data_IF_689677191468
#
_entry.id   IF_689677191468
#
_cell.length_a   1.000
_cell.length_b   1.000
_cell.length_c   1.000
_cell.angle_alpha   90.00
_cell.angle_beta   90.00
_cell.angle_gamma   90.00
#
_symmetry.space_group_name_H-M   'P 1'
#
loop_
_entity.id
_entity.type
_entity.pdbx_description
1 polymer ?
#
# COMPACT_ATOMS: atom_id res chain seq x y z
N UNK A 1 -6.62 10.89 -17.75
CA UNK A 1 -7.55 10.01 -16.79
C UNK A 1 -7.12 9.83 -16.28
N UNK A 2 -7.00 10.31 -14.50
CA UNK A 2 -6.60 9.47 -13.43
C UNK A 2 -7.77 8.58 -12.89
N UNK A 3 -7.35 6.91 -13.54
CA UNK A 3 -8.45 6.15 -12.83
C UNK A 3 -7.54 5.84 -11.39
N UNK A 4 -8.40 6.15 -10.44
CA UNK A 4 -8.60 5.59 -9.26
C UNK A 4 -8.63 4.13 -8.89
N UNK A 5 -7.46 3.24 -8.67
CA UNK A 5 -7.52 1.61 -8.48
C UNK A 5 -8.59 1.53 -7.93
N UNK A 6 -9.41 0.56 -7.79
CA UNK A 6 -10.14 0.04 -6.54
C UNK A 6 -9.09 -0.46 -5.81
N UNK A 7 -9.36 0.11 -4.31
CA UNK A 7 -8.45 -0.04 -3.30
C UNK A 7 -8.38 -1.46 -2.97
N UNK A 8 -7.64 -2.51 -2.46
CA UNK A 8 -7.30 -3.89 -2.21
C UNK A 8 -8.35 -4.11 -1.38
N UNK A 9 -9.10 -3.61 -0.55
CA UNK A 9 -10.24 -3.88 -0.20
C UNK A 9 -11.21 -4.99 -0.80
N UNK A 10 -11.49 -5.07 -1.87
CA UNK A 10 -12.32 -6.47 -2.48
C UNK A 10 -11.28 -7.17 -2.32
N UNK A 11 -10.19 -7.75 -2.02
CA UNK A 11 -9.51 -8.94 -1.49
C UNK A 11 -10.09 -9.92 -0.73
N UNK A 12 -11.34 -9.23 -0.04
CA UNK A 12 -12.04 -10.01 0.71
C UNK A 12 -13.31 -10.13 0.74
N UNK A 13 -13.96 -10.18 -0.54
CA UNK A 13 -14.83 -10.57 -1.39
C UNK A 13 -14.26 -12.00 -1.44
N UNK A 14 -15.97 -12.98 -2.04
CA UNK A 14 -16.17 -13.98 -2.38
C UNK A 14 -14.98 -14.65 -3.39
N UNK A 15 -14.67 -16.03 -3.45
CA UNK A 15 -14.17 -16.59 -4.59
C UNK A 15 -14.14 -16.20 -5.65
N UNK A 16 -15.42 -15.75 -6.36
CA UNK A 16 -15.45 -14.76 -7.60
C UNK A 16 -15.16 -13.67 -7.54
N UNK A 17 -14.94 -12.60 -6.73
CA UNK A 17 -14.40 -11.13 -6.70
C UNK A 17 -13.06 -11.30 -6.75
N UNK A 18 -12.13 -12.57 -5.95
CA UNK A 18 -11.03 -13.01 -6.89
C UNK A 18 -10.83 -13.53 -8.22
N UNK A 19 -11.54 -14.00 -8.30
CA UNK A 19 -11.03 -14.05 -9.62
C UNK A 19 -11.16 -12.62 -10.88
N UNK A 20 -11.97 -12.16 -10.59
CA UNK A 20 -12.44 -10.50 -10.87
C UNK A 20 -11.20 -9.95 -10.87
N UNK A 21 -10.69 -9.73 -9.34
CA UNK A 21 -9.45 -9.07 -9.32
C UNK A 21 -8.16 -9.46 -9.94
N UNK A 22 -8.02 -11.40 -10.24
CA UNK A 22 -6.86 -11.64 -10.68
C UNK A 22 -7.10 -11.20 -12.09
N UNK A 23 -8.02 -10.96 -12.62
CA UNK A 23 -8.06 -10.26 -14.53
C UNK A 23 -8.28 -9.05 -14.08
N UNK A 24 -8.42 -7.88 -13.65
CA UNK A 24 -8.76 -6.73 -13.26
C UNK A 24 -7.39 -6.43 -13.13
N UNK A 25 -6.47 -7.04 -12.03
CA UNK A 25 -5.19 -6.59 -11.89
C UNK A 25 -4.12 -7.12 -12.31
N UNK A 26 -4.14 -8.19 -12.62
CA UNK A 26 -3.02 -8.64 -13.89
C UNK A 26 -3.09 -7.74 -15.34
N UNK A 27 -4.63 -7.93 -15.72
CA UNK A 27 -4.52 -6.81 -17.26
C UNK A 27 -4.07 -5.42 -17.05
N UNK A 28 -4.39 -4.68 -15.54
CA UNK A 28 -3.50 -3.14 -15.42
C UNK A 28 -2.14 -3.38 -14.88
N UNK A 29 -1.87 -3.97 -13.95
CA UNK A 29 -0.74 -3.79 -13.01
C UNK A 29 0.82 -4.34 -13.99
N UNK A 30 0.30 -5.42 -14.95
CA UNK A 30 1.00 -6.13 -16.14
C UNK A 30 1.47 -5.84 -17.19
N UNK A 31 0.30 -5.25 -17.53
CA UNK A 31 0.60 -4.47 -19.06
C UNK A 31 0.54 -3.35 -19.35
N UNK A 32 1.03 -2.57 -18.12
CA UNK A 32 0.54 -1.00 -18.02
C UNK A 32 2.25 -0.56 -18.54
N UNK A 33 2.93 -0.19 -19.13
CA UNK A 33 4.42 0.33 -18.76
C UNK A 33 4.77 1.40 -17.73
N UNK A 34 3.80 2.23 -17.95
CA UNK A 34 3.64 3.68 -17.65
C UNK A 34 3.75 3.01 -15.95
N UNK A 35 3.01 2.37 -15.58
CA UNK A 35 2.97 2.18 -14.08
C UNK A 35 4.58 1.70 -13.11
N UNK A 36 4.74 2.66 -12.25
CA UNK A 36 5.86 3.15 -11.70
C UNK A 36 5.91 2.90 -10.84
N UNK A 37 4.69 2.29 -9.89
CA UNK A 37 4.49 1.53 -8.56
C UNK A 37 3.35 1.94 -7.90
N UNK A 38 2.95 1.39 -6.63
CA UNK A 38 1.61 1.38 -6.15
C UNK A 38 2.27 1.98 -4.66
N UNK A 39 1.06 2.76 -4.02
CA UNK A 39 0.65 3.24 -2.59
C UNK A 39 -0.29 2.54 -2.39
N UNK A 40 0.10 1.47 -1.29
CA UNK A 40 -0.90 0.66 -0.70
C UNK A 40 -1.41 1.37 0.70
N UNK A 41 -2.01 1.66 1.13
CA UNK A 41 -3.21 2.77 1.65
C UNK A 41 -3.05 1.39 3.19
N UNK A 42 -2.84 1.41 4.50
CA UNK A 42 -3.39 0.98 5.11
C UNK A 42 -3.72 1.86 6.83
N UNK A 43 -4.79 1.15 7.44
CA UNK A 43 -5.35 1.61 8.74
C UNK A 43 -4.40 1.89 9.78
N UNK A 44 -3.45 2.48 10.04
CA UNK A 44 -2.53 2.04 11.43
C UNK A 44 -3.46 2.39 12.82
N UNK A 45 -5.16 3.15 13.25
CA UNK A 45 -5.25 2.72 14.27
C UNK A 45 -5.85 1.24 14.20
N UNK A 46 -5.84 0.13 13.92
CA UNK A 46 -6.21 -1.16 14.04
C UNK A 46 -5.13 -2.43 13.59
N UNK A 47 -5.44 -3.22 14.56
CA UNK A 47 -4.19 -4.60 14.13
C UNK A 47 -4.04 -4.43 12.82
N UNK A 48 -2.76 -5.20 12.06
CA UNK A 48 -3.12 -5.66 11.10
C UNK A 48 -3.71 -6.63 10.39
N UNK A 49 -4.16 -6.27 9.69
CA UNK A 49 -5.36 -7.08 8.88
C UNK A 49 -4.19 -8.43 7.69
N UNK A 50 -5.51 -9.20 7.69
CA UNK A 50 -4.54 -10.33 6.77
C UNK A 50 -4.78 -9.96 5.26
N UNK A 51 -5.80 -8.81 5.05
CA UNK A 51 -6.56 -8.30 3.85
C UNK A 51 -5.00 -7.56 3.04
N UNK A 52 -4.19 -7.08 4.08
CA UNK A 52 -3.41 -6.13 3.68
C UNK A 52 -2.16 -6.36 2.95
N UNK A 53 -1.82 -7.49 4.20
CA UNK A 53 -0.40 -8.71 3.83
C UNK A 53 -1.02 -9.15 2.96
N UNK A 54 -1.92 -10.11 1.67
CA UNK A 54 -2.59 -11.05 0.78
C UNK A 54 -2.47 -9.83 -0.33
N UNK A 55 -2.56 -8.51 0.19
CA UNK A 55 -2.07 -7.54 -1.15
C UNK A 55 -0.44 -7.62 -1.13
N UNK A 56 -0.29 -7.20 -0.15
CA UNK A 56 1.29 -6.76 -0.38
C UNK A 56 2.02 -7.99 -0.66
N UNK A 57 1.31 -9.27 -0.56
CA UNK A 57 2.22 -10.24 -0.31
C UNK A 57 1.99 -10.48 -2.20
N UNK A 58 0.88 -10.32 -2.62
CA UNK A 58 0.59 -10.45 -4.29
C UNK A 58 1.39 -9.22 -4.84
N UNK A 59 1.41 -8.30 -5.06
CA UNK A 59 2.15 -7.26 -5.68
C UNK A 59 3.53 -7.40 -5.64
N UNK A 60 4.16 -7.99 -4.37
CA UNK A 60 5.95 -8.68 -4.45
C UNK A 60 5.69 -9.77 -5.36
N UNK A 61 4.90 -10.86 -5.48
CA UNK A 61 5.33 -11.77 -6.10
C UNK A 61 5.28 -11.07 -7.69
N UNK A 62 4.70 -10.28 -7.89
CA UNK A 62 4.33 -9.80 -9.20
C UNK A 62 5.19 -8.71 -9.69
N UNK A 63 6.36 -8.82 -8.77
CA UNK A 63 6.97 -7.58 -9.02
C UNK A 63 6.70 -6.02 -8.93
N UNK A 64 5.74 -6.01 -8.75
CA UNK A 64 4.94 -4.40 -8.88
C UNK A 64 5.46 -3.61 -7.19
N UNK A 65 6.17 -2.47 -8.06
CA UNK A 65 6.77 -1.47 -6.88
C UNK A 65 6.08 -1.06 -5.76
N UNK A 66 6.46 -0.79 -5.07
CA UNK A 66 5.45 -1.01 -3.62
C UNK A 66 5.68 0.10 -2.53
N UNK A 67 4.78 1.04 -2.14
CA UNK A 67 4.93 1.54 -0.75
C UNK A 67 3.96 1.49 -0.28
N UNK A 68 4.08 1.52 1.70
CA UNK A 68 3.16 1.43 2.23
C UNK A 68 2.75 3.02 2.64
N UNK A 69 1.51 3.14 2.65
CA UNK A 69 1.20 4.49 3.87
C UNK A 69 0.31 4.25 4.44
N UNK A 70 0.59 4.24 5.69
CA UNK A 70 0.01 4.32 6.85
C UNK A 70 -0.75 5.90 7.37
N UNK A 71 -2.35 5.38 7.03
CA UNK A 71 -3.22 6.49 7.41
C UNK A 71 -3.70 5.98 8.92
N UNK A 72 -4.51 7.63 9.08
CA UNK A 72 -5.05 7.74 10.55
C UNK A 72 -4.15 7.59 11.74
N UNK A 73 -2.71 7.73 11.31
CA UNK A 73 -1.81 7.96 12.80
C UNK A 73 -2.16 8.59 14.00
N UNK A 74 -2.83 9.74 13.70
CA UNK A 74 -3.43 10.55 14.54
C UNK A 74 -4.26 9.79 15.47
N UNK A 75 -4.97 8.34 15.43
CA UNK A 75 -6.15 8.04 15.83
C UNK A 75 -5.60 6.46 17.00
N UNK A 76 -5.61 6.60 18.17
CA UNK A 76 -5.47 5.76 19.12
C UNK A 76 -6.83 5.35 19.61
N UNK A 77 -7.04 4.31 19.28
CA UNK A 77 -8.01 3.17 19.19
C UNK A 77 -8.31 2.42 20.55
N UNK A 78 -9.30 2.56 21.27
CA UNK A 78 -9.64 1.61 22.87
C UNK A 78 -9.86 0.19 22.10
N UNK A 79 -9.08 -0.78 23.20
CA UNK A 79 -9.42 -2.20 22.95
C UNK A 79 -8.74 -3.04 21.87
N UNK A 80 -8.59 -3.23 21.06
CA UNK A 80 -7.85 -4.20 20.18
C UNK A 80 -7.41 -2.98 19.11
N UNK A 81 -7.65 -1.89 18.44
CA UNK A 81 -7.10 -0.75 18.12
C UNK A 81 -5.66 -0.54 18.10
N UNK A 82 -5.62 -0.21 19.64
CA UNK A 82 -4.30 -0.07 20.07
C UNK A 82 -3.79 1.02 19.01
N UNK A 83 -2.17 1.72 19.54
CA UNK A 83 -1.33 2.58 18.93
C UNK A 83 -1.03 2.43 17.73
N UNK A 84 -0.89 3.54 17.08
CA UNK A 84 -0.43 3.33 15.66
C UNK A 84 0.68 2.60 15.15
N UNK A 85 1.83 3.53 16.24
CA UNK A 85 3.23 2.97 16.35
C UNK A 85 3.25 1.42 16.72
N UNK A 86 2.26 1.18 17.42
CA UNK A 86 2.91 -0.48 17.73
C UNK A 86 2.10 -1.50 16.93
N UNK A 87 0.64 -0.95 16.18
CA UNK A 87 0.05 -2.01 14.92
C UNK A 87 1.07 -1.67 13.76
N UNK A 88 1.81 -0.31 13.27
CA UNK A 88 2.94 -0.36 12.51
C UNK A 88 3.89 -1.12 12.59
N UNK A 89 4.38 -1.29 13.64
CA UNK A 89 5.93 -2.29 14.15
C UNK A 89 4.85 -3.34 13.52
N UNK A 90 4.20 -4.25 14.63
CA UNK A 90 3.94 -5.64 14.28
C UNK A 90 3.26 -5.52 12.64
N UNK A 91 2.88 -4.98 11.77
CA UNK A 91 3.07 -4.71 10.15
C UNK A 91 4.25 -5.10 9.63
N UNK A 92 5.22 -3.99 10.23
CA UNK A 92 6.64 -4.71 9.33
C UNK A 92 7.05 -5.86 9.86
N UNK A 93 7.08 -6.17 11.03
CA UNK A 93 7.33 -7.51 11.35
C UNK A 93 7.31 -8.58 10.39
N UNK A 94 5.62 -8.63 10.23
CA UNK A 94 5.04 -9.58 8.96
C UNK A 94 5.08 -9.60 8.10
N UNK A 95 5.55 -8.20 7.34
CA UNK A 95 6.09 -7.70 5.84
C UNK A 95 7.57 -8.04 5.86
N UNK A 96 8.42 -8.25 6.89
CA UNK A 96 9.81 -8.26 6.87
C UNK A 96 10.06 -9.76 6.31
N UNK A 97 9.06 -10.69 6.48
CA UNK A 97 9.29 -12.41 6.41
C UNK A 97 9.03 -12.50 4.87
N UNK A 98 8.14 -11.74 3.77
CA UNK A 98 7.52 -11.51 3.03
C UNK A 98 8.65 -11.06 1.85
N UNK A 99 9.66 -10.46 1.95
CA UNK A 99 10.49 -9.30 1.16
C UNK A 99 11.65 -9.72 1.42
N UNK A 100 12.83 -9.70 0.62
CA UNK A 100 14.19 -9.86 0.94
C UNK A 100 15.13 -8.19 1.52
N UNK A 101 13.69 -7.26 1.02
CA UNK A 101 14.32 -5.71 1.58
C UNK A 101 12.89 -4.94 1.63
N UNK A 102 12.45 -4.47 2.89
CA UNK A 102 10.95 -4.13 3.10
C UNK A 102 10.62 -3.07 2.36
N UNK A 103 9.51 -2.90 1.83
CA UNK A 103 8.99 -1.42 1.14
C UNK A 103 9.26 -0.27 1.76
N UNK A 104 9.31 0.74 0.92
CA UNK A 104 9.43 1.91 1.57
C UNK A 104 8.11 2.16 2.48
N UNK A 105 8.13 3.03 3.10
CA UNK A 105 6.69 3.36 4.06
C UNK A 105 6.45 4.88 4.67
N UNK A 106 5.38 5.43 4.78
CA UNK A 106 5.00 6.48 4.92
C UNK A 106 4.09 6.35 6.07
N UNK A 107 4.13 7.17 7.25
CA UNK A 107 2.99 7.63 8.26
C UNK A 107 2.25 9.14 7.81
N UNK A 108 0.82 9.13 7.73
CA UNK A 108 -0.12 10.44 7.23
C UNK A 108 -1.04 9.98 8.10
N UNK A 109 -1.98 11.37 8.38
CA UNK A 109 -3.15 11.70 8.89
C UNK A 109 -3.83 13.00 8.25
N UNK A 110 -5.10 12.36 7.75
CA UNK A 110 -5.98 13.49 6.69
C UNK A 110 -6.11 14.49 7.82
N UNK A 111 -6.48 14.34 9.08
CA UNK A 111 -6.88 14.77 10.03
C UNK A 111 -5.53 16.01 11.07
N UNK A 112 -4.50 15.89 10.88
CA UNK A 112 -3.86 17.12 11.48
C UNK A 112 -2.95 16.89 10.02
N UNK A 113 -2.71 16.40 9.33
CA UNK A 113 -2.09 16.89 7.71
C UNK A 113 -0.31 16.03 7.83
N UNK A 114 -0.10 15.38 8.64
CA UNK A 114 0.83 14.40 9.34
C UNK A 114 1.10 13.88 7.71
N UNK A 115 3.00 13.94 7.60
CA UNK A 115 3.45 12.81 5.81
C UNK A 115 3.03 13.35 4.79
N UNK A 116 2.04 14.70 4.88
CA UNK A 116 1.43 15.15 3.28
C UNK A 116 2.92 15.36 2.51
N UNK A 117 3.53 16.40 3.24
CA UNK A 117 4.90 16.83 2.31
C UNK A 117 5.64 15.49 2.19
N UNK A 118 5.88 14.49 2.80
CA UNK A 118 6.87 13.42 2.86
C UNK A 118 6.05 12.42 1.75
N UNK A 119 5.30 12.40 1.99
CA UNK A 119 4.05 11.80 0.41
C UNK A 119 3.94 12.31 -0.73
N UNK A 120 3.98 13.93 -1.12
CA UNK A 120 4.16 14.02 -2.40
C UNK A 120 5.75 14.80 -2.39
N UNK A 121 6.19 14.59 -1.94
CA UNK A 121 7.80 14.59 -2.30
C UNK A 121 8.50 12.77 -2.66
N UNK A 122 7.55 11.89 -2.08
CA UNK A 122 7.82 10.54 -2.55
C UNK A 122 7.31 10.45 -3.81
N UNK A 123 5.96 10.87 -4.11
CA UNK A 123 5.46 10.75 -5.31
C UNK A 123 6.23 11.70 -6.51
N UNK A 124 6.80 12.89 -6.22
CA UNK A 124 7.79 13.27 -6.96
C UNK A 124 8.86 12.51 -7.24
N UNK A 125 9.84 12.05 -6.42
CA UNK A 125 11.04 11.34 -6.59
C UNK A 125 9.99 10.15 -7.93
N UNK A 126 9.59 9.10 -7.65
CA UNK A 126 8.44 7.84 -8.24
C UNK A 126 8.29 8.61 -9.44
N UNK A 127 8.26 9.92 -9.99
CA UNK A 127 8.11 10.45 -11.00
C UNK A 127 8.98 10.91 -11.97
N UNK A 128 9.98 11.43 -11.15
CA UNK A 128 11.20 11.72 -12.04
C UNK A 128 12.22 10.34 -12.34
N UNK A 129 11.85 9.58 -10.87
CA UNK A 129 12.85 7.95 -11.81
C UNK A 129 12.01 7.48 -13.00
N UNK A 130 11.03 7.57 -13.09
CA UNK A 130 9.93 7.12 -14.01
C UNK A 130 10.70 7.94 -15.60
N UNK A 131 10.59 9.51 -15.41
CA UNK A 131 11.01 10.27 -16.81
C UNK A 131 12.29 9.72 -16.99
N UNK A 132 13.63 9.22 -16.61
CA UNK A 132 14.68 8.81 -16.91
C UNK A 132 15.14 7.89 -17.10
N UNK A 133 14.35 7.03 -16.81
CA UNK A 133 14.06 5.76 -17.18
C UNK A 133 13.50 5.92 -19.07
N UNK A 134 12.56 6.52 -19.12
CA UNK A 134 11.93 6.18 -20.39
C UNK A 134 12.78 7.08 -21.54
N UNK A 135 13.97 7.76 -21.45
CA UNK A 135 15.16 8.55 -22.03
C UNK A 135 16.01 7.80 -22.47
#
# INVERSE_FOLDING_TARGET
SDQVLPACRFAAASKTARTDWSSFTKGYFLNRDTLVGVLLLVDASVPTQQIDLDCANWLGRNNVGLTFVFTKCDKVKKGKGGRPDENIKVFLENIGSLYPRPPPWIMTSSTTGLGRDGLLLHMSQLRNYWDNEAT
#
